data_IF_547306042857
#
_entry.id   IF_547306042857
#
_cell.length_a   1.000
_cell.length_b   1.000
_cell.length_c   1.000
_cell.angle_alpha   90.00
_cell.angle_beta   90.00
_cell.angle_gamma   90.00
#
_symmetry.space_group_name_H-M   'P 1'
#
loop_
_entity.id
_entity.type
_entity.pdbx_description
1 polymer ?
#
# COMPACT_ATOMS: atom_id res chain seq x y z
N UNK A 1 -26.50 7.03 -9.44
CA UNK A 1 -25.87 5.68 -8.62
C UNK A 1 -24.74 5.56 -9.07
N UNK A 2 -23.59 6.98 -10.03
CA UNK A 2 -22.74 6.63 -9.77
C UNK A 2 -21.73 6.82 -8.94
N UNK A 3 -21.97 6.95 -7.79
CA UNK A 3 -20.92 7.44 -6.68
C UNK A 3 -19.89 6.23 -6.52
N UNK A 4 -20.50 5.09 -6.04
CA UNK A 4 -19.73 4.22 -5.26
C UNK A 4 -18.18 3.96 -6.39
N UNK A 5 -18.58 3.98 -7.97
CA UNK A 5 -17.42 4.10 -8.85
C UNK A 5 -16.71 5.44 -8.97
N UNK A 6 -16.98 6.64 -8.14
CA UNK A 6 -16.28 7.68 -7.46
C UNK A 6 -15.57 7.23 -6.49
N UNK A 7 -16.16 6.85 -5.13
CA UNK A 7 -15.05 6.06 -4.27
C UNK A 7 -14.02 5.16 -4.59
N UNK A 8 -14.33 3.99 -5.72
CA UNK A 8 -13.69 3.39 -6.37
C UNK A 8 -12.35 3.83 -7.02
N UNK A 9 -12.89 4.78 -7.86
CA UNK A 9 -11.88 5.79 -8.63
C UNK A 9 -10.79 6.59 -7.28
N UNK A 10 -11.49 7.11 -6.61
CA UNK A 10 -10.17 7.32 -5.45
C UNK A 10 -9.52 6.44 -4.75
N UNK A 11 -10.08 5.44 -4.36
CA UNK A 11 -9.38 4.19 -3.43
C UNK A 11 -8.33 3.36 -4.64
N UNK A 12 -8.79 3.23 -5.93
CA UNK A 12 -7.93 3.45 -6.81
C UNK A 12 -6.66 4.05 -6.59
N UNK A 13 -6.76 4.97 -6.69
CA UNK A 13 -5.03 6.35 -6.96
C UNK A 13 -4.49 5.80 -5.74
N UNK A 14 -5.61 5.97 -4.31
CA UNK A 14 -4.58 5.68 -3.24
C UNK A 14 -4.09 4.72 -2.78
N UNK A 15 -4.67 3.21 -3.54
CA UNK A 15 -3.66 2.65 -3.37
C UNK A 15 -2.48 1.69 -4.43
N UNK A 16 -2.36 3.01 -5.48
CA UNK A 16 -1.67 3.22 -6.32
C UNK A 16 -0.35 3.97 -6.04
N UNK A 17 -0.64 5.20 -5.43
CA UNK A 17 0.34 6.09 -4.88
C UNK A 17 0.85 5.25 -3.69
N UNK A 18 0.05 4.70 -2.74
CA UNK A 18 0.84 3.74 -1.69
C UNK A 18 1.52 2.39 -1.96
N UNK A 19 1.30 2.04 -3.46
CA UNK A 19 2.59 0.98 -3.99
C UNK A 19 4.12 1.75 -4.34
N UNK A 20 3.83 3.09 -4.41
CA UNK A 20 5.02 3.71 -4.54
C UNK A 20 6.07 3.99 -3.36
N UNK A 21 5.07 3.74 -2.44
CA UNK A 21 6.01 3.86 -0.86
C UNK A 21 7.39 2.27 -0.79
N UNK A 22 6.54 1.75 -1.67
CA UNK A 22 7.75 0.17 -0.89
C UNK A 22 8.85 0.21 -2.70
N UNK A 23 8.30 0.46 -4.13
CA UNK A 23 9.08 0.50 -5.34
C UNK A 23 10.21 2.11 -5.03
N UNK A 24 9.96 2.70 -3.99
CA UNK A 24 10.84 3.72 -4.04
C UNK A 24 12.16 3.89 -2.55
N UNK A 25 11.28 3.25 -1.47
CA UNK A 25 12.18 2.70 -0.67
C UNK A 25 12.93 1.30 -0.74
N UNK A 26 13.88 1.27 0.67
CA UNK A 26 14.36 -0.01 0.28
C UNK A 26 14.12 -0.47 2.29
N UNK A 27 14.78 -1.71 2.41
CA UNK A 27 14.96 -2.40 3.63
C UNK A 27 15.09 -1.98 4.44
N UNK A 28 16.27 -1.43 4.39
CA UNK A 28 17.29 -0.78 5.74
C UNK A 28 16.78 0.23 6.01
N UNK A 29 16.06 1.16 5.57
CA UNK A 29 15.31 2.52 5.83
C UNK A 29 14.02 2.08 7.06
N UNK A 30 13.37 1.39 6.57
CA UNK A 30 12.18 0.50 7.37
C UNK A 30 12.71 -0.69 8.35
N UNK A 31 13.83 -0.79 8.32
CA UNK A 31 14.69 -1.97 9.46
C UNK A 31 14.90 -0.71 10.55
N UNK A 32 15.89 0.15 10.36
CA UNK A 32 16.24 1.15 11.42
C UNK A 32 15.33 1.45 11.75
N UNK A 33 14.06 1.77 10.95
CA UNK A 33 13.08 2.27 11.92
C UNK A 33 11.71 1.48 12.60
N UNK A 34 12.07 0.23 12.75
CA UNK A 34 11.37 -0.67 13.21
C UNK A 34 12.41 -0.86 14.25
N UNK A 35 13.60 -0.87 14.54
CA UNK A 35 14.36 -1.24 15.59
C UNK A 35 14.54 0.38 16.65
N UNK A 36 13.69 1.02 16.14
CA UNK A 36 13.85 2.64 17.15
C UNK A 36 12.27 1.95 17.50
N UNK A 37 11.19 1.90 17.21
CA UNK A 37 9.66 1.41 17.47
C UNK A 37 10.27 0.23 18.78
N UNK A 38 10.47 -1.10 18.04
CA UNK A 38 11.05 -1.81 19.19
C UNK A 38 11.82 -1.74 20.60
N UNK A 39 12.98 -0.57 20.65
CA UNK A 39 13.57 0.02 21.34
C UNK A 39 12.69 0.63 22.63
N UNK A 40 11.47 1.46 21.87
CA UNK A 40 10.41 1.77 22.45
C UNK A 40 9.27 0.70 23.10
N UNK A 41 8.79 -0.22 22.55
CA UNK A 41 7.98 -1.31 22.89
C UNK A 41 8.71 -1.80 24.37
N UNK A 42 10.48 -2.11 24.21
CA UNK A 42 11.02 -2.87 24.91
C UNK A 42 11.10 -1.92 26.56
N UNK A 43 11.19 -0.30 26.85
CA UNK A 43 11.04 0.50 27.25
C UNK A 43 9.48 0.54 28.58
N UNK A 44 8.52 0.15 27.54
CA UNK A 44 7.24 -0.25 27.78
C UNK A 44 6.85 -1.58 28.31
N UNK A 45 7.93 -2.45 27.96
CA UNK A 45 7.60 -4.34 28.72
C UNK A 45 6.66 -4.86 27.89
N UNK A 46 6.16 -4.30 26.51
CA UNK A 46 5.19 -4.61 25.35
C UNK A 46 5.93 -5.32 24.32
N UNK A 47 6.81 -5.66 24.11
CA UNK A 47 7.55 -6.57 23.30
C UNK A 47 7.08 -7.92 23.15
N UNK A 48 7.02 -8.54 21.42
CA UNK A 48 7.15 -9.32 21.28
C UNK A 48 7.99 -10.49 21.01
N UNK A 49 7.27 -11.84 21.60
CA UNK A 49 8.71 -12.78 21.35
C UNK A 49 8.90 -12.80 19.91
N UNK A 50 8.24 -12.78 18.68
CA UNK A 50 8.92 -12.99 17.68
C UNK A 50 9.41 -11.53 17.69
N UNK A 51 10.84 -11.44 16.88
CA UNK A 51 11.12 -10.13 16.39
C UNK A 51 10.65 -9.68 14.92
N UNK A 52 9.98 -8.36 14.92
CA UNK A 52 9.37 -7.59 14.14
C UNK A 52 10.47 -7.74 12.77
N UNK A 53 10.25 -7.31 11.68
CA UNK A 53 11.29 -7.74 10.72
C UNK A 53 10.72 -6.44 9.67
N UNK A 54 11.54 -5.61 8.42
CA UNK A 54 11.35 -5.14 7.49
C UNK A 54 11.28 -6.30 6.45
N UNK A 55 9.96 -6.00 5.59
CA UNK A 55 10.08 -7.09 4.67
C UNK A 55 11.56 -7.65 3.57
N UNK A 56 11.28 -8.24 3.29
CA UNK A 56 12.78 -8.84 2.29
C UNK A 56 12.89 -7.96 1.37
N UNK A 57 13.94 -7.73 0.36
CA UNK A 57 13.88 -6.65 -1.00
C UNK A 57 12.79 -7.51 -1.81
N UNK A 58 12.80 -9.16 -1.88
CA UNK A 58 11.49 -9.05 -3.04
C UNK A 58 10.50 -9.16 -2.47
N UNK A 59 10.40 -9.38 -1.48
CA UNK A 59 8.57 -9.11 -0.94
C UNK A 59 8.43 -7.92 -1.32
N UNK A 60 9.30 -6.59 -0.53
CA UNK A 60 8.84 -5.80 -1.02
C UNK A 60 8.41 -5.10 -2.14
N UNK A 61 9.18 -5.55 -3.68
CA UNK A 61 9.48 -5.32 -4.48
C UNK A 61 7.92 -5.79 -4.96
N UNK A 62 7.52 -7.23 -4.55
CA UNK A 62 5.97 -8.08 -4.37
C UNK A 62 4.93 -6.96 -4.10
N UNK A 63 5.16 -6.83 -3.22
CA UNK A 63 3.95 -5.99 -2.40
C UNK A 63 3.69 -4.56 -3.45
N UNK A 64 4.62 -3.86 -3.67
CA UNK A 64 4.77 -2.66 -4.79
C UNK A 64 4.45 -3.09 -6.05
N UNK A 65 4.52 -3.89 -6.94
CA UNK A 65 3.83 -4.49 -8.13
C UNK A 65 2.63 -5.02 -7.94
N UNK A 66 2.20 -5.38 -6.85
CA UNK A 66 0.93 -5.73 -6.54
C UNK A 66 -0.17 -4.41 -6.18
N UNK A 67 0.47 -3.50 -5.48
CA UNK A 67 -0.63 -2.54 -5.11
C UNK A 67 -0.42 -1.36 -6.82
N UNK A 68 0.84 -1.61 -6.82
CA UNK A 68 0.77 -0.40 -8.25
C UNK A 68 -0.22 -1.06 -9.21
N UNK A 69 -0.09 -2.50 -9.52
CA UNK A 69 -1.28 -3.09 -10.64
C UNK A 69 -2.49 -2.92 -9.84
N UNK A 70 -3.01 -3.27 -8.92
CA UNK A 70 -4.37 -2.93 -8.30
C UNK A 70 -5.29 -1.94 -8.34
N UNK A 71 -3.89 -1.10 -8.06
CA UNK A 71 -4.54 0.65 -8.27
C UNK A 71 -4.68 1.19 -9.55
N UNK A 72 -3.85 0.65 -10.34
CA UNK A 72 -4.19 1.25 -11.77
C UNK A 72 -5.03 0.64 -12.18
N UNK A 73 -5.38 -0.91 -12.09
CA UNK A 73 -6.36 -1.78 -12.64
C UNK A 73 -7.80 -1.11 -12.17
N UNK A 74 -8.26 -0.97 -10.96
CA UNK A 74 -9.05 -0.31 -10.34
C UNK A 74 -9.90 1.09 -10.64
N UNK A 75 -8.52 2.01 -10.52
CA UNK A 75 -9.15 3.19 -11.33
C UNK A 75 -9.48 3.15 -12.29
N UNK A 76 -8.90 2.83 -13.65
CA UNK A 76 -9.11 2.34 -14.96
C UNK A 76 -10.99 1.96 -14.92
N UNK A 77 -10.67 0.78 -14.12
CA UNK A 77 -12.21 0.21 -14.33
C UNK A 77 -13.21 0.86 -13.94
N UNK A 78 -13.10 1.96 -12.62
CA UNK A 78 -13.95 2.42 -12.62
C UNK A 78 -14.61 3.77 -13.13
N UNK A 79 -13.17 4.04 -13.97
CA UNK A 79 -13.52 5.53 -14.62
C UNK A 79 -14.22 4.88 -15.98
N UNK A 80 -14.03 3.38 -16.69
CA UNK A 80 -14.70 3.23 -17.54
C UNK A 80 -15.74 3.24 -17.12
N UNK A 81 -16.01 2.51 -16.80
CA UNK A 81 -17.71 2.00 -16.15
C UNK A 81 -18.51 3.36 -15.79
N UNK A 82 -18.18 4.11 -14.49
CA UNK A 82 -18.84 5.28 -14.79
C UNK A 82 -19.08 6.49 -16.36
N UNK A 83 -18.20 6.55 -16.64
CA UNK A 83 -17.96 7.03 -18.01
C UNK A 83 -19.04 6.25 -19.16
N UNK A 84 -18.46 5.29 -19.31
CA UNK A 84 -19.89 4.11 -20.23
C UNK A 84 -21.27 4.36 -20.09
N UNK A 85 -21.79 4.27 -18.52
CA UNK A 85 -23.01 4.03 -18.07
C UNK A 85 -23.60 5.86 -18.06
N UNK A 86 -22.46 6.92 -18.30
CA UNK A 86 -23.16 8.21 -17.84
C UNK A 86 -23.19 8.35 -19.33
N UNK A 87 -22.82 8.07 -20.11
CA UNK A 87 -23.35 8.66 -22.14
C UNK A 87 -23.75 7.55 -22.88
N UNK A 88 -23.90 6.22 -22.40
CA UNK A 88 -25.23 5.18 -23.16
C UNK A 88 -26.15 5.31 -22.34
#
# INVERSE_FOLDING_TARGET
ALSAYGIMFLAGHFVFAFSLMFLFSGRGYWQELIESIVWAHNKLKITTAIQPRALSITQGRAVGVAHYLLGGIVTTWAFFLARMTAIG
#
